data_IF_662448519696
#
_entry.id   IF_662448519696
#
_cell.length_a   1.000
_cell.length_b   1.000
_cell.length_c   1.000
_cell.angle_alpha   90.00
_cell.angle_beta   90.00
_cell.angle_gamma   90.00
#
_symmetry.space_group_name_H-M   'P 1'
#
loop_
_entity.id
_entity.type
_entity.pdbx_description
1 polymer ?
#
# COMPACT_ATOMS: atom_id res chain seq x y z
N UNK A 1 -24.90 61.66 -4.51
CA UNK A 1 -24.10 61.23 -3.34
C UNK A 1 -23.83 59.88 -4.06
N UNK A 2 -22.39 60.22 -4.98
CA UNK A 2 -22.39 58.29 -5.45
C UNK A 2 -20.87 57.84 -4.56
N UNK A 3 -21.29 56.75 -4.18
CA UNK A 3 -20.19 55.80 -3.52
C UNK A 3 -19.76 54.85 -4.77
N UNK A 4 -18.42 54.78 -4.55
CA UNK A 4 -17.61 54.09 -5.73
C UNK A 4 -17.12 53.30 -5.20
N UNK A 5 -17.69 51.37 -5.42
CA UNK A 5 -17.06 50.47 -5.23
C UNK A 5 -15.30 50.27 -5.74
N UNK A 6 -14.80 49.57 -4.95
CA UNK A 6 -13.57 49.01 -5.48
C UNK A 6 -13.32 47.68 -5.94
N UNK A 7 -13.18 47.36 -6.89
CA UNK A 7 -12.76 46.15 -7.27
C UNK A 7 -11.22 46.04 -6.92
N UNK A 8 -11.19 44.57 -6.36
CA UNK A 8 -9.81 44.35 -6.23
C UNK A 8 -9.45 43.42 -7.08
N UNK A 9 -8.26 43.27 -7.71
CA UNK A 9 -7.91 42.64 -9.23
C UNK A 9 -7.09 41.44 -8.16
N UNK A 10 -7.21 40.35 -8.18
CA UNK A 10 -5.98 39.53 -7.95
C UNK A 10 -5.01 39.05 -8.78
N UNK A 11 -3.71 39.55 -8.79
CA UNK A 11 -2.74 39.46 -9.67
C UNK A 11 -2.15 37.88 -9.79
N UNK A 12 -2.66 36.91 -10.86
CA UNK A 12 -1.85 35.56 -11.09
C UNK A 12 -0.55 35.75 -11.39
N UNK A 13 0.26 35.26 -10.44
CA UNK A 13 2.02 35.16 -10.24
C UNK A 13 2.25 33.21 -11.69
N UNK A 14 2.07 33.34 -12.98
CA UNK A 14 2.51 32.22 -13.60
C UNK A 14 4.54 32.23 -13.37
N UNK A 15 4.81 31.11 -12.81
CA UNK A 15 6.16 31.10 -12.72
C UNK A 15 6.41 29.73 -13.97
N UNK A 16 6.66 30.34 -14.97
CA UNK A 16 7.65 29.76 -16.46
C UNK A 16 9.13 29.72 -15.86
N UNK A 17 9.05 27.81 -15.74
CA UNK A 17 10.52 27.74 -15.78
C UNK A 17 11.22 26.99 -17.07
N UNK A 18 11.58 27.66 -18.49
CA UNK A 18 12.26 27.54 -18.81
C UNK A 18 13.33 26.06 -18.67
N UNK A 19 13.35 25.01 -19.11
CA UNK A 19 14.25 23.97 -19.25
C UNK A 19 15.00 24.34 -20.83
N UNK A 20 16.43 24.58 -20.51
CA UNK A 20 16.67 25.06 -21.98
C UNK A 20 17.60 23.54 -22.42
N UNK A 21 17.65 22.93 -23.56
CA UNK A 21 18.78 21.71 -24.29
C UNK A 21 19.28 21.80 -24.28
N UNK A 22 20.28 21.14 -23.95
CA UNK A 22 22.10 21.68 -24.24
C UNK A 22 22.05 19.99 -24.78
N UNK A 23 22.45 20.32 -26.22
CA UNK A 23 22.80 18.95 -27.24
C UNK A 23 24.33 19.09 -26.86
N UNK A 24 25.20 18.24 -26.63
CA UNK A 24 26.55 17.56 -26.56
C UNK A 24 26.31 16.46 -27.28
N UNK A 25 26.56 16.51 -28.63
CA UNK A 25 27.45 14.61 -29.57
C UNK A 25 28.36 14.70 -28.80
N UNK A 26 28.34 13.43 -28.00
CA UNK A 26 30.00 12.30 -28.80
C UNK A 26 29.16 11.19 -28.45
N UNK A 27 29.81 10.40 -29.02
CA UNK A 27 29.89 8.55 -29.57
C UNK A 27 30.60 7.96 -28.50
N UNK A 28 29.91 7.13 -27.49
CA UNK A 28 30.69 6.37 -26.93
C UNK A 28 29.58 4.65 -26.60
N UNK A 29 29.77 4.31 -27.16
CA UNK A 29 29.67 2.53 -26.65
C UNK A 29 29.21 2.23 -25.14
N UNK A 30 27.96 2.68 -25.23
CA UNK A 30 27.75 2.38 -23.71
C UNK A 30 26.46 1.47 -23.54
N UNK A 31 26.70 -0.08 -23.28
CA UNK A 31 25.47 -1.14 -22.75
C UNK A 31 24.04 0.11 -22.42
N UNK A 32 23.05 -0.47 -22.80
CA UNK A 32 21.41 -0.19 -22.93
C UNK A 32 21.52 -0.21 -21.58
N UNK A 33 21.19 1.01 -20.52
CA UNK A 33 21.02 1.00 -19.71
C UNK A 33 19.64 1.64 -19.74
N UNK A 34 18.80 0.78 -19.31
CA UNK A 34 17.29 1.72 -19.16
C UNK A 34 17.10 1.50 -18.10
N UNK A 35 16.71 2.83 -17.97
CA UNK A 35 16.42 3.63 -16.78
C UNK A 35 14.84 3.36 -15.94
N UNK A 36 15.19 2.02 -15.67
CA UNK A 36 14.06 1.87 -15.08
C UNK A 36 14.04 2.26 -13.38
N UNK A 37 13.41 3.82 -13.34
CA UNK A 37 13.14 3.96 -12.02
C UNK A 37 12.08 3.56 -11.25
N UNK A 38 11.23 2.46 -12.16
CA UNK A 38 10.14 1.84 -11.17
C UNK A 38 10.68 0.65 -10.69
N UNK A 39 12.11 -0.05 -10.59
CA UNK A 39 12.29 -1.35 -10.99
C UNK A 39 13.18 -1.34 -8.88
N UNK A 40 13.73 -0.60 -8.30
CA UNK A 40 13.94 -0.93 -7.16
C UNK A 40 13.02 -0.96 -6.02
N UNK A 41 11.81 -0.67 -5.61
CA UNK A 41 11.02 -1.24 -4.73
C UNK A 41 10.00 -2.49 -5.25
N UNK A 42 10.09 -2.31 -6.18
CA UNK A 42 9.27 -3.87 -6.88
C UNK A 42 10.62 -4.90 -6.55
N UNK A 43 11.73 -4.64 -6.83
CA UNK A 43 13.28 -5.54 -6.82
C UNK A 43 13.19 -5.90 -5.27
N UNK A 44 13.42 -4.97 -4.69
CA UNK A 44 13.59 -5.94 -3.03
C UNK A 44 12.22 -5.96 -2.61
N UNK A 45 10.81 -6.17 -3.37
CA UNK A 45 9.59 -6.78 -2.31
C UNK A 45 10.09 -8.36 -2.79
N UNK A 46 10.44 -7.92 -4.40
CA UNK A 46 10.13 -9.99 -4.73
C UNK A 46 11.44 -10.75 -3.58
N UNK A 47 12.63 -10.02 -3.86
CA UNK A 47 13.92 -10.38 -3.16
C UNK A 47 12.84 -10.83 -1.71
N UNK A 48 12.60 -10.26 -0.97
CA UNK A 48 11.78 -10.58 0.49
C UNK A 48 10.84 -11.46 0.05
N UNK A 49 9.86 -11.60 -0.82
CA UNK A 49 9.08 -12.34 -0.82
C UNK A 49 9.71 -13.78 -1.06
N UNK A 50 10.47 -14.38 -1.95
CA UNK A 50 11.19 -15.45 -2.22
C UNK A 50 11.97 -15.66 -0.69
N UNK A 51 12.69 -14.69 0.16
CA UNK A 51 12.93 -15.20 1.13
C UNK A 51 11.69 -15.64 2.35
N UNK A 52 10.89 -15.00 2.19
CA UNK A 52 9.90 -15.82 3.37
C UNK A 52 8.79 -16.91 2.45
N UNK A 53 8.99 -17.28 1.40
CA UNK A 53 8.62 -18.01 0.78
C UNK A 53 9.15 -19.47 1.00
N UNK A 54 10.46 -19.45 0.82
CA UNK A 54 11.83 -20.45 1.30
C UNK A 54 11.41 -20.70 2.91
N UNK A 55 10.98 -19.77 3.50
CA UNK A 55 11.19 -20.25 5.02
C UNK A 55 9.67 -21.09 5.41
N UNK A 56 8.89 -21.50 4.48
CA UNK A 56 7.89 -22.22 4.84
C UNK A 56 6.79 -22.17 5.97
N UNK A 57 6.91 -20.80 6.47
CA UNK A 57 5.95 -19.93 6.89
C UNK A 57 4.67 -19.72 6.34
N UNK A 58 4.06 -20.18 5.02
CA UNK A 58 3.24 -19.50 4.59
C UNK A 58 2.02 -19.79 4.91
N UNK A 59 1.46 -19.12 5.23
CA UNK A 59 -0.19 -19.35 6.12
C UNK A 59 -1.10 -18.72 4.57
N UNK A 60 -1.87 -19.39 4.55
CA UNK A 60 -3.28 -18.84 3.75
C UNK A 60 -4.00 -18.06 3.91
N UNK A 61 -4.45 -17.04 3.16
CA UNK A 61 -5.49 -16.01 3.47
C UNK A 61 -6.33 -16.88 4.73
N UNK A 62 -7.22 -17.90 4.19
CA UNK A 62 -8.53 -18.29 5.25
C UNK A 62 -7.76 -18.69 6.45
N UNK A 63 -6.28 -19.46 6.87
CA UNK A 63 -5.92 -19.88 7.58
C UNK A 63 -5.54 -18.45 8.87
N UNK A 64 -4.87 -17.08 8.13
CA UNK A 64 -4.92 -15.97 8.12
C UNK A 64 -6.20 -15.36 9.33
N UNK A 65 -7.22 -15.33 8.33
CA UNK A 65 -8.59 -14.98 8.72
C UNK A 65 -8.83 -15.96 10.22
N UNK A 66 -8.85 -17.02 10.22
CA UNK A 66 -8.90 -17.76 11.56
C UNK A 66 -8.16 -17.20 12.41
N UNK A 67 -7.04 -16.90 12.41
CA UNK A 67 -6.35 -16.63 13.39
C UNK A 67 -6.22 -15.00 13.78
N UNK A 68 -7.12 -14.09 13.24
CA UNK A 68 -7.71 -13.17 14.09
C UNK A 68 -8.01 -13.33 15.59
N UNK A 69 -7.24 -12.21 16.39
CA UNK A 69 -7.47 -12.33 17.92
C UNK A 69 -8.40 -11.41 17.95
N UNK A 70 -9.93 -11.73 18.13
CA UNK A 70 -11.16 -10.82 18.44
C UNK A 70 -11.11 -10.33 20.12
N UNK A 71 -10.65 -10.91 20.88
CA UNK A 71 -10.68 -10.02 22.29
C UNK A 71 -9.41 -8.88 21.96
N UNK A 72 -10.55 -8.08 23.00
CA UNK A 72 -9.78 -6.69 22.90
C UNK A 72 -8.66 -6.82 24.45
N UNK A 73 -7.13 -6.35 24.07
CA UNK A 73 -6.48 -6.88 24.83
C UNK A 73 -5.84 -5.09 24.59
N UNK A 74 -5.33 -4.70 26.28
CA UNK A 74 -4.48 -3.45 26.53
C UNK A 74 -3.22 -3.18 25.80
N UNK A 75 -2.78 -2.13 25.48
CA UNK A 75 -1.34 -2.01 24.64
C UNK A 75 0.02 -2.87 25.78
N UNK A 76 -0.43 -3.42 26.64
CA UNK A 76 0.69 -3.97 27.58
C UNK A 76 0.20 -5.67 27.30
N UNK A 77 -0.76 -5.68 27.15
CA UNK A 77 -0.80 -7.20 26.97
C UNK A 77 -0.17 -7.46 24.98
N UNK A 78 -0.62 -7.03 24.33
CA UNK A 78 -0.12 -6.33 22.52
C UNK A 78 1.48 -6.64 22.73
N UNK A 79 1.99 -6.09 23.66
CA UNK A 79 3.69 -5.89 23.21
C UNK A 79 4.28 -7.12 23.98
N UNK A 80 3.59 -7.68 25.13
CA UNK A 80 3.97 -9.22 25.66
C UNK A 80 4.43 -10.09 24.75
N UNK A 81 2.97 -10.26 23.35
CA UNK A 81 2.68 -11.10 22.55
C UNK A 81 3.28 -11.50 21.37
N UNK A 82 3.29 -9.78 20.80
CA UNK A 82 3.80 -9.52 19.72
C UNK A 82 4.91 -8.21 19.61
N UNK A 83 6.24 -8.31 18.85
CA UNK A 83 7.24 -7.57 19.28
C UNK A 83 6.87 -6.51 17.72
N UNK A 84 5.70 -6.50 16.59
CA UNK A 84 5.63 -5.59 15.85
C UNK A 84 4.50 -5.21 15.99
N UNK A 85 4.11 -3.77 16.68
CA UNK A 85 3.05 -3.24 16.09
C UNK A 85 3.40 -1.75 15.42
N UNK A 86 1.90 -1.41 14.02
CA UNK A 86 2.14 -0.41 14.07
C UNK A 86 0.66 0.53 13.63
N UNK A 87 0.84 1.66 13.37
CA UNK A 87 -0.93 2.46 13.32
C UNK A 87 -0.96 2.21 11.78
N UNK A 88 -2.36 2.07 11.72
CA UNK A 88 -2.84 1.95 10.52
C UNK A 88 -4.29 1.90 10.48
N UNK A 89 -4.62 2.89 9.29
CA UNK A 89 -6.28 3.05 8.87
C UNK A 89 -7.44 2.68 10.27
N UNK A 90 -6.73 3.85 11.11
CA UNK A 90 -7.53 4.22 12.15
C UNK A 90 -7.39 3.22 13.25
N UNK A 91 -6.48 2.28 13.52
CA UNK A 91 -6.26 1.92 14.73
C UNK A 91 -4.89 1.05 14.83
N UNK A 92 -4.47 0.18 15.24
CA UNK A 92 -3.16 -0.56 16.12
C UNK A 92 -3.54 -1.95 15.39
N UNK A 93 -2.06 -2.58 14.76
CA UNK A 93 -1.92 -3.80 14.16
C UNK A 93 -0.99 -4.63 14.50
N UNK A 94 -1.11 -5.64 14.17
CA UNK A 94 0.41 -6.53 15.06
C UNK A 94 0.26 -7.30 14.32
N UNK A 95 1.92 -7.94 13.70
CA UNK A 95 2.67 -8.58 13.16
C UNK A 95 2.61 -10.29 13.41
N UNK A 96 2.16 -11.13 12.87
CA UNK A 96 2.45 -12.42 13.17
C UNK A 96 2.03 -13.28 11.77
N UNK A 97 3.53 -14.17 11.67
CA UNK A 97 3.36 -15.36 10.39
C UNK A 97 3.43 -14.65 9.24
N UNK A 98 3.59 -13.90 8.76
CA UNK A 98 3.80 -13.24 7.55
C UNK A 98 2.38 -12.13 7.11
N UNK A 99 1.49 -11.84 8.20
CA UNK A 99 0.15 -10.70 8.18
C UNK A 99 0.32 -10.07 9.02
N UNK A 100 -0.42 -9.12 8.89
CA UNK A 100 -1.08 -7.95 9.50
C UNK A 100 -2.50 -7.98 10.26
N UNK A 101 -2.40 -7.86 11.66
CA UNK A 101 -3.90 -8.00 12.10
C UNK A 101 -4.52 -6.93 12.98
N UNK A 102 -5.64 -6.36 13.01
CA UNK A 102 -5.75 -5.28 14.01
C UNK A 102 -5.66 -5.54 15.07
N UNK A 103 -5.03 -4.80 16.26
CA UNK A 103 -5.09 -4.94 17.61
C UNK A 103 -6.19 -4.51 18.64
N UNK A 104 -7.03 -5.16 18.55
CA UNK A 104 -8.61 -4.94 19.08
C UNK A 104 -8.06 -4.18 20.79
N UNK A 105 -8.69 -3.17 21.20
CA UNK A 105 -8.29 -2.61 22.65
C UNK A 105 -6.64 -1.94 22.52
N UNK A 106 -5.43 -2.02 21.72
CA UNK A 106 -4.42 -1.58 22.02
C UNK A 106 -4.30 0.16 22.71
N UNK A 107 -5.74 0.79 22.19
CA UNK A 107 -5.84 2.02 22.57
C UNK A 107 -6.95 2.42 22.18
N UNK A 108 -7.66 2.72 23.67
CA UNK A 108 -9.06 2.98 23.52
C UNK A 108 -9.80 4.08 21.99
N UNK A 109 -8.71 5.60 22.04
CA UNK A 109 -9.07 6.73 21.21
C UNK A 109 -8.61 5.84 19.73
N UNK A 110 -8.11 5.18 19.06
CA UNK A 110 -7.84 4.89 18.33
C UNK A 110 -7.96 3.12 17.61
N UNK A 111 -9.59 3.01 17.60
CA UNK A 111 -10.01 1.65 17.25
C UNK A 111 -11.53 2.14 16.10
N UNK A 112 -11.30 2.61 15.55
CA UNK A 112 -12.07 2.90 14.16
C UNK A 112 -11.34 2.21 13.20
N UNK A 113 -10.87 0.85 12.92
CA UNK A 113 -10.84 0.25 11.66
C UNK A 113 -11.66 0.31 10.69
N UNK A 114 -10.34 0.60 9.52
CA UNK A 114 -11.32 1.30 7.63
C UNK A 114 -11.53 -0.35 7.78
N UNK A 115 -10.49 -1.27 7.61
CA UNK A 115 -10.26 -3.07 7.43
C UNK A 115 -10.18 -3.71 8.99
N UNK A 116 -10.61 -4.52 8.68
CA UNK A 116 -10.72 -5.66 10.22
C UNK A 116 -10.26 -6.87 9.38
N UNK A 117 -9.77 -7.35 8.77
CA UNK A 117 -9.53 -8.35 8.31
C UNK A 117 -7.68 -8.64 8.01
N UNK A 118 -7.42 -9.40 7.80
CA UNK A 118 -5.82 -9.59 7.84
C UNK A 118 -5.38 -9.28 6.48
N UNK A 119 -3.86 -8.45 6.33
CA UNK A 119 -3.32 -7.94 5.58
C UNK A 119 -2.15 -8.70 4.63
N UNK A 120 -1.63 -9.32 4.25
CA UNK A 120 -0.60 -10.18 3.88
C UNK A 120 0.77 -8.97 3.66
N UNK A 121 1.52 -8.89 4.42
CA UNK A 121 2.87 -8.27 4.36
C UNK A 121 4.08 -9.07 4.44
N UNK A 122 4.63 -8.86 3.07
CA UNK A 122 6.06 -9.54 2.74
C UNK A 122 7.39 -8.97 3.28
N UNK A 123 8.17 -9.27 3.98
CA UNK A 123 9.66 -8.77 3.85
C UNK A 123 9.52 -7.52 4.80
N UNK A 124 8.08 -7.62 6.16
CA UNK A 124 7.97 -6.81 6.90
C UNK A 124 7.77 -5.38 6.38
N UNK A 125 7.20 -5.36 5.06
CA UNK A 125 6.87 -3.78 4.53
C UNK A 125 5.04 -3.81 6.00
N UNK A 126 5.26 -2.69 6.20
CA UNK A 126 3.92 -2.21 6.67
C UNK A 126 2.43 -1.99 5.88
N UNK A 127 1.53 -2.25 6.59
CA UNK A 127 0.28 -2.66 5.79
C UNK A 127 0.23 -1.19 4.74
N UNK A 128 0.25 -0.21 5.16
CA UNK A 128 0.35 1.29 4.64
C UNK A 128 1.91 1.31 2.84
N UNK A 129 2.41 0.63 2.92
CA UNK A 129 3.46 0.02 2.50
C UNK A 129 2.84 -0.99 1.05
N UNK A 130 2.45 -1.92 1.81
CA UNK A 130 1.80 -2.89 0.98
C UNK A 130 0.45 -2.42 0.00
N UNK A 131 -0.16 -1.68 0.89
CA UNK A 131 -1.45 -1.12 0.27
C UNK A 131 -1.44 0.02 -1.00
N UNK A 132 -0.61 0.67 -0.35
CA UNK A 132 -0.12 1.94 -1.38
C UNK A 132 0.62 1.19 -2.98
N UNK A 133 1.05 0.26 -3.12
CA UNK A 133 1.84 -0.40 -3.69
C UNK A 133 0.63 -1.21 -4.69
N UNK A 134 -0.11 -2.15 -4.03
CA UNK A 134 -1.37 -2.61 -4.33
C UNK A 134 -2.35 -2.29 -5.37
N UNK A 135 -2.36 -0.18 -4.43
CA UNK A 135 -3.27 0.64 -5.54
C UNK A 135 -2.80 1.12 -7.02
N UNK A 136 -1.30 1.30 -6.57
CA UNK A 136 -0.38 1.74 -7.85
C UNK A 136 -0.54 0.43 -8.98
N UNK A 137 -0.28 -0.34 -8.34
CA UNK A 137 -0.33 -1.67 -9.55
C UNK A 137 -2.10 -1.86 -10.02
N UNK A 138 -3.06 -1.91 -9.25
CA UNK A 138 -4.28 -1.97 -9.53
C UNK A 138 -4.69 -0.04 -10.61
N UNK A 139 -4.09 0.77 -10.41
CA UNK A 139 -4.25 1.87 -10.96
C UNK A 139 -3.48 1.71 -12.98
N UNK A 140 -2.35 1.18 -12.59
CA UNK A 140 -1.59 0.93 -13.82
C UNK A 140 -2.59 0.23 -14.98
N UNK A 141 -3.21 -0.55 -14.08
CA UNK A 141 -3.94 -1.95 -15.02
C UNK A 141 -5.51 -1.31 -14.97
N UNK A 142 -5.80 -0.23 -14.54
CA UNK A 142 -7.33 0.32 -14.93
C UNK A 142 -8.27 -0.42 -13.94
N UNK A 143 -7.59 -0.50 -12.54
CA UNK A 143 -8.82 -1.18 -11.91
C UNK A 143 -8.93 -0.08 -10.75
N UNK A 144 -8.38 0.87 -10.34
CA UNK A 144 -8.22 1.90 -9.54
C UNK A 144 -7.72 3.27 -10.06
N UNK A 145 -8.53 4.11 -9.52
CA UNK A 145 -8.69 5.21 -10.02
C UNK A 145 -8.79 6.59 -9.06
N UNK A 146 -8.71 5.96 -7.43
CA UNK A 146 -8.47 6.90 -6.18
C UNK A 146 -7.16 7.22 -5.97
N UNK A 147 -7.21 7.61 -4.96
CA UNK A 147 -5.93 8.03 -4.60
C UNK A 147 -5.04 6.95 -4.04
N UNK A 148 -3.45 7.78 -4.37
CA UNK A 148 -2.55 6.06 -3.50
C UNK A 148 -2.26 6.51 -2.42
N UNK A 149 -3.11 6.40 -1.14
CA UNK A 149 -2.99 7.01 0.10
C UNK A 149 -2.79 5.90 1.22
N UNK A 150 -2.37 4.21 0.24
CA UNK A 150 -2.10 3.32 1.04
C UNK A 150 -2.74 2.87 2.42
N UNK A 151 -4.58 3.19 2.29
CA UNK A 151 -5.33 3.22 3.31
C UNK A 151 -6.49 2.05 1.84
N UNK A 152 -6.67 0.97 2.58
CA UNK A 152 -7.19 -0.58 2.44
C UNK A 152 -8.62 -0.18 3.01
N UNK A 153 -9.14 0.91 1.82
CA UNK A 153 -10.88 1.56 1.90
C UNK A 153 -11.56 0.93 1.18
N UNK A 154 -12.63 1.16 1.35
CA UNK A 154 -14.19 0.31 -0.04
C UNK A 154 -13.56 0.52 -1.51
N UNK A 155 -12.79 1.56 -1.49
CA UNK A 155 -12.60 1.67 -2.81
C UNK A 155 -11.69 0.85 -3.41
N UNK A 156 -10.47 1.01 -2.99
CA UNK A 156 -9.42 -0.29 -2.58
C UNK A 156 -9.89 -1.42 -3.02
N UNK A 157 -10.47 -1.80 -2.07
CA UNK A 157 -11.32 -3.20 -1.96
C UNK A 157 -12.15 -3.57 -3.13
N UNK A 158 -13.18 -2.60 -3.46
CA UNK A 158 -13.70 -2.82 -5.13
C UNK A 158 -13.02 -3.52 -6.15
N UNK A 159 -11.73 -2.80 -6.08
CA UNK A 159 -10.54 -2.74 -7.15
C UNK A 159 -10.05 -3.74 -6.88
N UNK A 160 -9.53 -4.59 -5.97
CA UNK A 160 -8.63 -5.92 -5.99
C UNK A 160 -10.32 -6.85 -6.08
N UNK A 161 -11.18 -6.58 -5.59
CA UNK A 161 -12.26 -7.78 -5.80
C UNK A 161 -12.80 -7.84 -7.90
N UNK A 162 -12.92 -6.44 -8.39
CA UNK A 162 -13.12 -6.70 -10.07
C UNK A 162 -11.53 -7.19 -10.45
N UNK A 163 -10.21 -7.06 -9.76
CA UNK A 163 -9.52 -7.80 -10.64
C UNK A 163 -8.87 -9.17 -10.42
N UNK A 164 -9.56 -9.15 -8.92
CA UNK A 164 -9.70 -10.86 -8.59
C UNK A 164 -10.11 -11.63 -9.57
N UNK A 165 -11.67 -11.18 -9.75
CA UNK A 165 -12.56 -11.75 -11.08
C UNK A 165 -11.90 -11.93 -11.73
N UNK A 166 -11.82 -10.95 -12.36
CA UNK A 166 -11.24 -11.12 -13.80
C UNK A 166 -9.71 -11.94 -13.93
N UNK A 167 -9.42 -12.18 -13.28
CA UNK A 167 -7.99 -13.50 -13.10
C UNK A 167 -8.52 -14.58 -12.82
N UNK A 168 -9.71 -14.83 -12.36
CA UNK A 168 -9.95 -16.20 -11.54
C UNK A 168 -9.36 -16.45 -10.72
N UNK A 169 -9.12 -15.29 -9.95
CA UNK A 169 -8.34 -15.60 -8.23
C UNK A 169 -9.41 -15.95 -7.10
N UNK A 170 -9.35 -16.23 -5.85
CA UNK A 170 -10.38 -16.13 -5.21
C UNK A 170 -11.18 -15.22 -4.60
N UNK A 171 -12.29 -14.27 -4.59
CA UNK A 171 -12.27 -13.81 -4.79
C UNK A 171 -12.60 -12.99 -3.02
N UNK A 172 -11.66 -12.84 -2.62
CA UNK A 172 -11.59 -12.46 -1.14
C UNK A 172 -11.58 -10.37 -0.93
N UNK A 173 -11.35 -9.66 -1.72
CA UNK A 173 -11.43 -8.17 -1.82
C UNK A 173 -10.34 -7.92 -1.04
N UNK A 174 -9.22 -8.54 -0.22
CA UNK A 174 -8.29 -8.34 0.75
C UNK A 174 -6.92 -8.25 -0.36
N UNK A 175 -6.01 -8.08 0.26
CA UNK A 175 -4.85 -7.98 0.15
C UNK A 175 -4.19 -9.30 0.73
N UNK A 176 -4.46 -10.35 -0.57
CA UNK A 176 -3.65 -11.89 -0.08
C UNK A 176 -2.54 -12.16 -1.04
N UNK A 177 -1.99 -12.77 -0.80
CA UNK A 177 -0.62 -13.74 -1.28
C UNK A 177 -1.06 -13.63 -2.82
N UNK A 178 -1.97 -15.03 -3.06
CA UNK A 178 -1.95 -14.89 -4.55
C UNK A 178 -2.44 -13.63 -5.26
N UNK A 179 -3.19 -12.50 -4.88
CA UNK A 179 -3.19 -11.17 -5.51
C UNK A 179 -2.01 -10.78 -5.76
N UNK A 180 -1.15 -10.36 -4.97
CA UNK A 180 0.12 -10.23 -4.58
C UNK A 180 1.05 -10.52 -5.84
N UNK A 181 1.06 -12.13 -5.98
CA UNK A 181 1.72 -12.62 -6.75
C UNK A 181 1.23 -12.26 -7.81
N UNK A 182 -0.34 -12.18 -8.17
CA UNK A 182 -0.70 -11.98 -10.03
C UNK A 182 -0.50 -10.66 -10.06
N UNK A 183 -0.33 -9.68 -9.37
CA UNK A 183 -0.13 -7.93 -9.27
C UNK A 183 1.87 -7.93 -9.78
N UNK A 184 2.38 -8.82 -9.41
CA UNK A 184 3.72 -8.94 -10.05
C UNK A 184 4.71 -8.20 -8.92
N UNK A 185 4.07 -8.32 -7.54
CA UNK A 185 4.36 -7.54 -6.04
C UNK A 185 4.96 -8.79 -5.24
N UNK A 186 4.89 -9.89 -5.57
CA UNK A 186 5.67 -10.75 -4.83
C UNK A 186 5.81 -11.77 -5.46
#
# INVERSE_FOLDING_TARGET
MTTRSSKKAYANVGTSTNYSAQTANKSNKSKKQTNVVTNNNVQVNKKAWRHFKRSGNEVSFNVARSRIVRERHDRNWWHRHYSRITFYGGGYWYWNAGWWYPAWGYNPYYNNYIYNGPIFGYGYASPFDVTAQVQRALAQQGYYYGPIDGVLGPGTRSAIQRYQIDHGLAVTAAIDEQTLYRLGLA
#
